data_IF_685340890028
#
_entry.id   IF_685340890028
#
_cell.length_a   1.000
_cell.length_b   1.000
_cell.length_c   1.000
_cell.angle_alpha   90.00
_cell.angle_beta   90.00
_cell.angle_gamma   90.00
#
_symmetry.space_group_name_H-M   'P 1'
#
loop_
_entity.id
_entity.type
_entity.pdbx_description
1 polymer ?
#
# COMPACT_ATOMS: atom_id res chain seq x y z
N UNK A 1 -18.96 13.46 -4.69
CA UNK A 1 -18.30 12.05 -4.60
C UNK A 1 -18.54 11.14 -3.22
N UNK A 2 -18.40 9.90 -3.48
CA UNK A 2 -18.87 8.75 -2.84
C UNK A 2 -17.65 8.27 -1.53
N UNK A 3 -17.78 7.95 -0.63
CA UNK A 3 -17.01 7.14 -0.33
C UNK A 3 -16.99 5.80 0.15
N UNK A 4 -16.08 4.55 -0.10
CA UNK A 4 -16.11 3.68 0.03
C UNK A 4 -15.49 2.83 0.89
N UNK A 5 -16.14 1.94 1.46
CA UNK A 5 -15.15 0.51 2.36
C UNK A 5 -14.44 -0.46 1.71
N UNK A 6 -13.52 -0.68 1.98
CA UNK A 6 -12.92 -1.63 1.36
C UNK A 6 -12.15 -2.84 2.57
N UNK A 7 -12.91 -4.37 1.95
CA UNK A 7 -12.67 -5.66 2.50
C UNK A 7 -11.97 -6.74 2.22
N UNK A 8 -10.99 -7.01 2.59
CA UNK A 8 -10.45 -8.53 2.10
C UNK A 8 -11.71 -9.90 2.29
N UNK A 9 -11.97 -10.22 1.01
CA UNK A 9 -12.53 -11.62 0.88
C UNK A 9 -11.49 -12.62 1.07
N UNK A 10 -12.14 -13.65 1.48
CA UNK A 10 -11.53 -14.98 1.99
C UNK A 10 -11.33 -15.89 0.62
N UNK A 11 -10.94 -15.41 -0.29
CA UNK A 11 -10.44 -16.08 -1.69
C UNK A 11 -9.74 -15.58 -2.70
N UNK A 12 -8.81 -15.86 -3.59
CA UNK A 12 -8.00 -15.27 -3.90
C UNK A 12 -8.72 -14.91 -5.66
N UNK A 13 -8.24 -13.73 -6.14
CA UNK A 13 -8.09 -14.01 -7.83
C UNK A 13 -7.41 -14.34 -8.57
N UNK A 14 -8.11 -15.33 -9.81
CA UNK A 14 -7.46 -16.14 -10.29
C UNK A 14 -6.92 -15.63 -11.64
N UNK A 15 -5.90 -16.27 -12.56
CA UNK A 15 -5.69 -15.47 -13.87
C UNK A 15 -7.07 -15.85 -14.78
N UNK A 16 -8.02 -16.67 -14.56
CA UNK A 16 -8.88 -16.75 -15.26
C UNK A 16 -10.19 -16.38 -14.71
N UNK A 17 -9.64 -15.73 -13.74
CA UNK A 17 -11.63 -15.22 -13.18
C UNK A 17 -11.44 -13.18 -13.45
N UNK A 18 -12.39 -12.46 -13.47
CA UNK A 18 -12.79 -11.74 -13.08
C UNK A 18 -11.78 -10.67 -12.18
N UNK A 19 -11.21 -9.88 -12.73
CA UNK A 19 -10.04 -9.32 -11.26
C UNK A 19 -11.19 -8.51 -10.14
N UNK A 20 -12.47 -8.37 -10.39
CA UNK A 20 -13.27 -7.53 -9.58
C UNK A 20 -12.74 -6.22 -9.29
N UNK A 21 -12.55 -5.83 -7.94
CA UNK A 21 -12.75 -4.47 -7.57
C UNK A 21 -10.62 -4.26 -6.98
N UNK A 22 -10.35 -5.78 -7.74
CA UNK A 22 -8.75 -5.44 -7.16
C UNK A 22 -8.40 -6.95 -6.11
N UNK A 23 -7.35 -6.99 -5.73
CA UNK A 23 -6.45 -8.31 -4.61
C UNK A 23 -5.47 -7.14 -4.23
N UNK A 24 -5.43 -7.65 -2.82
CA UNK A 24 -4.58 -7.64 -1.79
C UNK A 24 -3.38 -8.25 -1.97
N UNK A 25 -1.87 -8.41 -1.86
CA UNK A 25 -1.13 -9.47 -1.65
C UNK A 25 -0.96 -9.59 -3.05
N UNK A 26 0.16 -11.13 -3.40
CA UNK A 26 0.35 -11.58 -4.31
C UNK A 26 1.13 -10.66 -5.50
N UNK A 27 0.91 -11.02 -7.19
CA UNK A 27 1.07 -10.57 -8.09
C UNK A 27 0.57 -9.10 -8.86
N UNK A 28 1.37 -8.41 -9.19
CA UNK A 28 0.52 -7.10 -10.13
C UNK A 28 0.22 -7.61 -10.84
N UNK A 29 -0.92 -6.89 -12.02
CA UNK A 29 -1.35 -7.53 -13.42
C UNK A 29 -0.48 -6.13 -14.18
N UNK A 30 -0.15 -6.78 -15.73
CA UNK A 30 -0.26 -6.02 -16.54
C UNK A 30 0.78 -5.02 -16.88
N UNK A 31 1.93 -5.48 -16.02
CA UNK A 31 3.29 -5.45 -16.38
C UNK A 31 4.23 -6.32 -16.59
N UNK A 32 5.77 -6.03 -16.78
CA UNK A 32 7.09 -6.73 -17.25
C UNK A 32 8.10 -6.52 -16.09
N UNK A 33 8.67 -8.22 -15.99
CA UNK A 33 9.16 -7.70 -14.88
C UNK A 33 10.55 -6.70 -14.50
N UNK A 34 10.82 -6.33 -16.30
CA UNK A 34 12.25 -4.96 -16.02
C UNK A 34 10.88 -3.98 -15.45
N UNK A 35 9.77 -3.70 -15.50
CA UNK A 35 9.05 -2.25 -15.09
C UNK A 35 8.45 -2.42 -13.89
N UNK A 36 8.79 -3.85 -13.15
CA UNK A 36 8.92 -3.58 -11.63
C UNK A 36 9.43 -2.77 -10.94
N UNK A 37 8.61 -1.78 -9.92
CA UNK A 37 9.39 -1.27 -9.01
C UNK A 37 10.64 -1.75 -7.98
N UNK A 38 11.84 -1.13 -8.33
CA UNK A 38 12.79 -1.09 -7.48
C UNK A 38 13.13 -0.13 -6.27
N UNK A 39 13.28 -1.19 -5.28
CA UNK A 39 13.55 -0.27 -4.07
C UNK A 39 14.98 0.29 -4.60
N UNK A 40 15.10 2.07 -3.87
CA UNK A 40 16.39 2.78 -4.36
C UNK A 40 17.45 2.97 -3.17
N UNK A 41 17.09 1.94 -2.07
CA UNK A 41 18.09 2.08 -0.96
C UNK A 41 18.46 0.77 -1.03
N UNK A 42 17.73 -0.24 -1.67
CA UNK A 42 18.44 -2.10 -1.22
C UNK A 42 18.42 -2.74 -2.85
N UNK A 43 18.07 -1.64 -3.72
CA UNK A 43 18.06 -2.69 -4.76
C UNK A 43 17.04 -3.84 -5.08
N UNK A 44 16.20 -4.11 -3.95
CA UNK A 44 15.43 -5.30 -4.31
C UNK A 44 14.49 -5.17 -4.99
N UNK A 45 13.25 -6.04 -5.06
CA UNK A 45 11.84 -5.56 -5.95
C UNK A 45 11.33 -4.97 -4.81
N UNK A 46 10.63 -3.55 -4.94
CA UNK A 46 9.48 -3.70 -3.98
C UNK A 46 8.56 -4.83 -3.66
N UNK A 47 7.66 -4.77 -2.36
CA UNK A 47 6.82 -5.74 -2.75
C UNK A 47 5.08 -5.51 -2.77
N UNK A 48 4.41 -6.07 -3.88
CA UNK A 48 3.08 -5.36 -3.69
C UNK A 48 1.81 -5.80 -3.28
N UNK A 49 1.54 -4.73 -2.21
CA UNK A 49 0.45 -4.87 -1.04
C UNK A 49 -0.81 -4.94 -1.87
N UNK A 50 -1.49 -4.15 -2.80
CA UNK A 50 -2.36 -4.55 -3.53
C UNK A 50 -2.82 -3.79 -4.49
N UNK A 51 -3.85 -4.25 -5.33
CA UNK A 51 -4.36 -3.49 -7.06
C UNK A 51 -5.41 -3.05 -6.99
N UNK A 52 -5.83 -2.17 -6.42
CA UNK A 52 -7.41 -2.00 -6.18
C UNK A 52 -8.23 -1.10 -7.99
N UNK A 53 -9.34 -1.00 -8.48
CA UNK A 53 -9.96 -0.56 -8.92
C UNK A 53 -10.58 0.02 -8.54
N UNK A 54 -10.50 2.28 -9.33
CA UNK A 54 -11.05 3.16 -9.18
C UNK A 54 -11.97 3.20 -9.46
N UNK A 55 -13.16 3.78 -8.40
CA UNK A 55 -14.54 3.78 -8.59
C UNK A 55 -14.49 5.37 -10.01
N UNK A 56 -15.59 5.49 -10.52
CA UNK A 56 -15.43 6.28 -11.62
C UNK A 56 -15.46 7.96 -10.74
N UNK A 57 -15.86 8.40 -10.14
CA UNK A 57 -15.56 9.68 -9.14
C UNK A 57 -14.20 9.73 -8.47
N UNK A 58 -13.20 8.49 -8.51
CA UNK A 58 -11.97 8.39 -8.19
C UNK A 58 -10.79 8.32 -9.30
N UNK A 59 -10.86 8.54 -10.80
CA UNK A 59 -10.43 8.30 -11.67
C UNK A 59 -9.37 9.79 -12.16
N UNK A 60 -9.18 10.34 -11.31
CA UNK A 60 -8.54 12.04 -11.17
C UNK A 60 -7.51 11.94 -12.71
N UNK A 61 -6.92 10.69 -13.12
CA UNK A 61 -5.72 10.93 -13.85
C UNK A 61 -6.38 10.60 -15.33
N UNK A 62 -7.56 10.73 -15.59
CA UNK A 62 -8.26 10.29 -17.28
C UNK A 62 -8.85 9.38 -17.23
N UNK A 63 -10.57 9.09 -17.70
CA UNK A 63 -11.18 8.11 -17.76
C UNK A 63 -10.15 6.02 -18.16
N UNK A 64 -9.05 6.66 -19.32
CA UNK A 64 -8.26 5.78 -19.37
C UNK A 64 -7.57 5.08 -18.33
N UNK A 65 -7.49 5.82 -16.91
CA UNK A 65 -6.45 5.37 -15.97
C UNK A 65 -8.00 4.70 -14.82
N UNK A 66 -7.98 3.42 -14.84
CA UNK A 66 -9.20 2.78 -14.10
C UNK A 66 -8.73 2.17 -12.78
N UNK A 67 -7.33 1.94 -12.78
CA UNK A 67 -7.05 1.35 -11.63
C UNK A 67 -5.65 1.26 -10.93
N UNK A 68 -5.35 1.53 -9.56
CA UNK A 68 -3.70 1.20 -9.21
C UNK A 68 -3.34 0.28 -8.47
N UNK A 69 -1.72 0.21 -8.51
CA UNK A 69 -1.32 -0.69 -7.87
C UNK A 69 -0.15 -0.33 -6.81
N UNK A 70 -0.05 -0.55 -5.94
CA UNK A 70 0.97 0.12 -4.60
C UNK A 70 2.05 -0.79 -4.21
N UNK A 71 2.68 -0.47 -4.12
CA UNK A 71 4.46 -1.03 -3.61
C UNK A 71 4.87 -0.16 -2.01
N UNK A 72 5.71 -1.28 -1.97
CA UNK A 72 5.89 -0.88 -0.52
C UNK A 72 7.60 -1.77 -0.44
N UNK A 73 8.13 -1.00 0.42
CA UNK A 73 9.40 -2.11 1.42
C UNK A 73 8.76 -3.05 1.89
N UNK A 74 9.82 -3.91 1.97
CA UNK A 74 9.17 -5.68 2.38
C UNK A 74 9.22 -5.20 4.05
N UNK A 75 8.10 -5.54 5.01
CA UNK A 75 8.16 -5.36 6.06
C UNK A 75 9.40 -5.87 7.36
N UNK A 76 9.75 -6.79 6.74
CA UNK A 76 10.96 -7.09 7.40
C UNK A 76 12.86 -6.39 7.39
N UNK A 77 12.26 -5.22 6.17
CA UNK A 77 13.49 -4.59 5.98
C UNK A 77 12.73 -3.07 6.56
N UNK A 78 11.92 -3.06 7.49
CA UNK A 78 11.32 -1.58 8.23
C UNK A 78 11.41 -1.86 9.44
N UNK A 79 12.59 -1.69 9.94
CA UNK A 79 12.60 -1.08 11.38
C UNK A 79 13.00 0.01 12.11
N UNK A 80 12.52 0.86 11.32
CA UNK A 80 12.65 2.20 12.07
C UNK A 80 13.47 2.78 10.71
N UNK A 81 13.34 2.82 9.73
CA UNK A 81 14.00 2.78 8.45
C UNK A 81 14.41 1.52 7.61
N UNK A 82 15.13 1.91 6.29
CA UNK A 82 15.27 1.14 5.32
C UNK A 82 16.92 0.72 5.08
N UNK A 83 17.59 -0.40 5.04
CA UNK A 83 18.49 -0.40 5.26
C UNK A 83 19.37 0.11 3.49
N UNK A 84 19.83 1.17 3.50
CA UNK A 84 20.87 1.85 2.66
C UNK A 84 21.65 1.28 2.13
N UNK A 85 22.04 1.48 0.60
CA UNK A 85 23.25 0.86 -0.09
C UNK A 85 23.58 1.87 -0.91
N UNK A 86 24.37 3.24 -0.04
CA UNK A 86 24.89 4.19 -1.04
C UNK A 86 24.69 4.40 -3.04
N UNK A 87 25.85 3.05 -2.63
CA UNK A 87 26.26 2.94 -4.54
C UNK A 87 24.79 3.20 -5.34
N UNK A 88 23.91 2.43 -4.62
CA UNK A 88 22.77 2.01 -5.30
C UNK A 88 21.54 3.50 -5.29
N UNK A 89 21.60 3.93 -4.11
CA UNK A 89 20.60 5.18 -4.07
C UNK A 89 21.33 5.96 -5.08
N UNK A 90 22.17 6.51 -4.88
CA UNK A 90 22.85 7.36 -6.06
C UNK A 90 22.39 6.86 -7.67
N UNK A 91 22.45 5.90 -8.18
CA UNK A 91 21.73 5.16 -9.50
C UNK A 91 20.75 5.91 -9.80
N UNK A 92 19.44 5.75 -8.54
CA UNK A 92 18.06 6.44 -8.36
C UNK A 92 17.88 7.93 -8.79
N UNK A 93 18.69 8.64 -7.42
CA UNK A 93 18.59 9.81 -7.19
C UNK A 93 19.66 10.55 -8.82
N UNK A 94 19.99 10.44 -9.17
CA UNK A 94 21.37 11.05 -10.16
C UNK A 94 20.88 10.23 -11.37
N UNK A 95 19.49 9.94 -11.73
CA UNK A 95 19.44 8.61 -12.90
C UNK A 95 19.49 9.85 -14.04
N UNK A 96 20.38 9.33 -15.02
CA UNK A 96 20.49 9.91 -16.43
C UNK A 96 20.63 9.31 -17.19
N UNK A 97 18.90 8.89 -18.20
CA UNK A 97 18.90 7.96 -19.37
C UNK A 97 19.71 8.14 -20.19
N UNK A 98 20.77 8.89 -20.49
CA UNK A 98 21.54 8.89 -21.88
C UNK A 98 23.26 8.20 -21.18
N UNK A 99 23.08 8.14 -19.80
CA UNK A 99 24.38 8.02 -18.95
C UNK A 99 25.09 7.16 -18.01
N UNK A 100 25.07 5.50 -18.95
CA UNK A 100 24.80 4.61 -18.12
C UNK A 100 25.80 4.67 -17.20
N UNK A 101 25.76 4.00 -15.82
CA UNK A 101 27.06 3.52 -14.92
C UNK A 101 28.36 2.64 -15.66
N UNK A 102 29.44 2.42 -15.67
CA UNK A 102 30.48 2.12 -16.35
C UNK A 102 30.44 0.88 -15.48
N UNK A 103 29.68 0.96 -14.22
CA UNK A 103 29.85 -0.52 -13.44
C UNK A 103 28.73 -1.51 -13.59
N UNK A 104 29.29 -2.85 -14.29
CA UNK A 104 27.99 -3.40 -14.40
C UNK A 104 27.34 -3.67 -13.35
N UNK A 105 27.63 -3.83 -11.98
CA UNK A 105 26.79 -4.29 -10.99
C UNK A 105 25.35 -3.29 -10.69
N UNK A 106 26.08 -1.74 -11.63
CA UNK A 106 25.15 -0.20 -11.02
C UNK A 106 24.38 -0.21 -12.12
N UNK A 107 24.29 -0.93 -13.26
CA UNK A 107 24.45 -0.78 -14.71
C UNK A 107 23.10 -1.56 -14.68
N UNK A 108 22.40 -2.37 -13.62
CA UNK A 108 21.14 -3.57 -13.64
C UNK A 108 20.46 -2.26 -13.04
N UNK A 109 20.59 -1.50 -12.25
CA UNK A 109 19.86 -0.72 -11.40
C UNK A 109 19.33 0.46 -12.41
N UNK A 110 19.99 1.25 -13.25
CA UNK A 110 19.98 2.53 -13.96
C UNK A 110 19.23 1.45 -15.05
N UNK A 111 19.20 0.11 -15.94
CA UNK A 111 18.43 -0.17 -16.96
C UNK A 111 17.36 -0.70 -16.30
N UNK A 112 16.75 -0.87 -14.82
CA UNK A 112 15.69 -0.86 -14.49
C UNK A 112 14.76 0.22 -14.06
N UNK A 113 15.33 1.50 -14.10
CA UNK A 113 14.92 3.05 -13.60
C UNK A 113 14.85 3.01 -15.38
N UNK A 114 15.76 3.12 -16.15
CA UNK A 114 15.35 3.13 -17.49
C UNK A 114 14.22 2.72 -18.28
N UNK A 115 13.81 1.02 -17.15
CA UNK A 115 12.28 0.55 -18.10
C UNK A 115 11.48 0.47 -17.46
N UNK A 116 11.42 1.82 -16.01
CA UNK A 116 10.56 1.73 -15.11
C UNK A 116 8.84 1.87 -16.31
N UNK A 117 7.70 1.40 -15.36
CA UNK A 117 6.51 2.16 -15.80
C UNK A 117 6.19 3.37 -16.14
N UNK A 118 5.69 3.65 -17.36
CA UNK A 118 5.62 5.38 -17.72
C UNK A 118 4.55 6.03 -16.57
N UNK A 119 4.29 5.54 -16.50
CA UNK A 119 2.71 5.91 -14.61
C UNK A 119 3.54 5.21 -14.00
N UNK A 120 4.17 4.86 -13.55
CA UNK A 120 5.27 5.30 -12.13
C UNK A 120 5.32 6.23 -11.34
N UNK A 121 4.62 6.21 -10.18
CA UNK A 121 4.96 7.20 -9.34
C UNK A 121 5.97 6.80 -7.57
N UNK A 122 6.87 7.33 -7.17
CA UNK A 122 7.64 6.86 -6.40
C UNK A 122 7.35 8.15 -4.90
N UNK A 123 7.50 7.46 -3.48
CA UNK A 123 6.89 8.16 -2.59
C UNK A 123 8.14 7.74 -1.51
N UNK A 124 7.96 8.53 -0.60
CA UNK A 124 9.00 8.13 0.50
C UNK A 124 8.36 8.67 1.90
N UNK A 125 8.51 8.20 2.79
CA UNK A 125 8.06 8.44 4.27
C UNK A 125 8.93 9.34 5.17
N UNK A 126 8.15 9.54 6.50
CA UNK A 126 9.48 10.30 7.25
C UNK A 126 10.70 9.27 7.82
N UNK A 127 10.34 7.94 7.12
CA UNK A 127 11.57 7.36 7.87
C UNK A 127 12.28 6.93 6.58
N UNK A 128 12.73 7.36 5.58
CA UNK A 128 13.33 7.12 4.02
C UNK A 128 12.98 5.94 3.48
N UNK A 129 11.44 5.50 3.77
CA UNK A 129 11.26 3.69 3.56
C UNK A 129 10.46 4.41 1.89
N UNK A 130 10.91 3.80 1.23
CA UNK A 130 10.65 3.64 -0.81
C UNK A 130 8.87 3.15 -0.15
N UNK A 131 8.08 3.55 -1.39
CA UNK A 131 6.74 3.26 -1.77
C UNK A 131 6.45 3.69 -3.30
N UNK A 132 6.36 2.97 -3.85
CA UNK A 132 5.66 3.06 -5.32
C UNK A 132 4.17 3.05 -5.90
N UNK A 133 3.68 4.07 -6.69
CA UNK A 133 2.13 3.13 -6.87
C UNK A 133 2.69 3.24 -9.05
N UNK A 134 1.94 2.36 -9.31
CA UNK A 134 1.67 2.10 -10.85
C UNK A 134 0.66 2.42 -10.85
N UNK A 135 -0.13 3.63 -11.53
CA UNK A 135 -1.33 3.84 -12.48
C UNK A 135 -1.87 2.92 -13.61
N UNK A 136 -2.88 2.41 -13.64
CA UNK A 136 -2.88 1.48 -14.67
C UNK A 136 -4.12 1.32 -15.44
N UNK A 137 -4.09 1.32 -16.59
CA UNK A 137 -4.92 1.23 -17.66
C UNK A 137 -5.96 0.01 -17.57
N UNK A 138 -6.81 -0.41 -18.11
CA UNK A 138 -8.06 -1.04 -18.05
C UNK A 138 -7.16 -2.31 -18.23
N UNK A 139 -6.28 -2.08 -19.75
CA UNK A 139 -5.62 -3.58 -20.62
C UNK A 139 -4.38 -4.09 -19.09
N UNK A 140 -3.52 -3.21 -18.73
CA UNK A 140 -3.01 -3.23 -17.96
C UNK A 140 -3.83 -4.04 -16.60
N UNK A 141 -4.68 -3.65 -16.03
CA UNK A 141 -5.81 -3.85 -15.14
C UNK A 141 -5.72 -5.26 -15.60
N UNK A 142 -6.54 -5.68 -16.38
CA UNK A 142 -6.93 -7.07 -16.92
C UNK A 142 -5.78 -8.33 -17.53
N UNK A 143 -5.01 -7.49 -17.25
CA UNK A 143 -3.61 -8.28 -18.11
C UNK A 143 -3.34 -9.59 -17.03
N UNK A 144 -1.99 -10.17 -17.60
CA UNK A 144 -2.06 -11.11 -17.28
C UNK A 144 -0.83 -10.46 -15.78
N UNK A 145 -0.66 -11.71 -14.37
CA UNK A 145 -0.02 -11.80 -13.04
C UNK A 145 1.77 -11.80 -13.68
N UNK A 146 2.29 -10.57 -13.39
CA UNK A 146 3.94 -10.48 -13.20
C UNK A 146 4.30 -11.06 -12.35
N UNK A 147 5.43 -11.88 -12.82
CA UNK A 147 6.61 -12.54 -11.36
C UNK A 147 7.69 -10.86 -11.44
N UNK A 148 7.96 -11.23 -9.97
CA UNK A 148 9.30 -10.13 -10.15
C UNK A 148 10.65 -10.53 -10.69
N UNK A 149 11.40 -9.67 -10.62
CA UNK A 149 12.69 -9.57 -11.52
C UNK A 149 13.68 -10.63 -11.04
N UNK A 150 14.29 -11.32 -11.91
CA UNK A 150 14.93 -12.08 -11.43
C UNK A 150 15.86 -11.95 -10.70
N UNK A 151 16.59 -12.40 -9.84
CA UNK A 151 17.58 -11.42 -9.25
C UNK A 151 19.19 -12.01 -9.45
N UNK A 152 19.73 -11.82 -10.35
CA UNK A 152 21.40 -11.88 -10.75
C UNK A 152 21.94 -10.96 -9.51
N UNK A 153 23.14 -12.60 -9.77
CA UNK A 153 24.25 -12.01 -8.29
C UNK A 153 25.13 -10.26 -8.78
N UNK A 154 24.99 -9.61 -7.27
CA UNK A 154 24.65 -8.47 -7.80
C UNK A 154 25.56 -7.96 -6.12
N UNK A 155 26.89 -6.98 -6.43
CA UNK A 155 27.60 -7.31 -4.91
C UNK A 155 27.29 -5.79 -4.18
N UNK A 156 26.41 -4.98 -4.57
CA UNK A 156 26.06 -4.01 -3.54
C UNK A 156 24.39 -4.42 -3.26
N UNK A 157 23.33 -5.22 -4.12
CA UNK A 157 22.33 -5.58 -3.05
C UNK A 157 22.38 -6.92 -1.96
N UNK A 158 23.31 -7.71 -2.62
CA UNK A 158 23.60 -8.95 -1.77
C UNK A 158 24.43 -8.76 -0.59
N UNK A 159 24.66 -7.71 -0.08
CA UNK A 159 25.14 -7.31 0.97
C UNK A 159 24.06 -7.31 1.68
N UNK A 160 22.84 -7.56 1.85
CA UNK A 160 21.79 -7.74 2.64
C UNK A 160 20.94 -8.77 2.20
N UNK A 161 20.52 -9.56 3.06
CA UNK A 161 19.56 -10.53 2.58
C UNK A 161 18.55 -10.46 1.86
N UNK A 162 18.22 -11.06 0.99
CA UNK A 162 16.47 -11.12 -0.03
C UNK A 162 15.71 -11.27 1.14
N UNK A 163 14.52 -9.74 0.90
CA UNK A 163 13.24 -10.26 1.54
C UNK A 163 12.48 -11.42 1.30
N UNK A 164 11.79 -11.79 2.12
CA UNK A 164 11.80 -13.41 2.76
C UNK A 164 10.23 -13.45 1.77
N UNK A 165 9.78 -12.73 1.30
CA UNK A 165 8.76 -12.52 0.53
C UNK A 165 8.78 -12.89 -1.15
N UNK A 166 9.86 -12.63 -1.40
CA UNK A 166 10.76 -13.45 -2.63
C UNK A 166 10.24 -14.71 -2.72
N UNK A 167 10.64 -15.48 -1.72
CA UNK A 167 11.12 -16.87 -1.78
C UNK A 167 9.60 -17.33 -1.20
N UNK A 168 8.48 -17.02 -0.23
CA UNK A 168 7.41 -17.21 0.26
C UNK A 168 5.74 -16.76 -0.22
N UNK A 169 6.38 -15.75 -0.68
CA UNK A 169 4.81 -14.97 -0.90
C UNK A 169 4.51 -13.86 0.49
N UNK A 170 3.93 -12.62 0.10
CA UNK A 170 4.10 -11.50 1.04
C UNK A 170 2.95 -11.95 1.81
N UNK A 171 1.56 -12.69 1.87
CA UNK A 171 0.54 -12.48 2.32
C UNK A 171 0.79 -13.82 3.72
N UNK A 172 1.59 -14.59 3.06
CA UNK A 172 2.04 -15.72 4.18
C UNK A 172 3.64 -15.64 4.79
N UNK A 173 4.35 -14.61 4.62
CA UNK A 173 5.10 -13.81 5.30
C UNK A 173 4.58 -13.27 6.37
N UNK A 174 3.47 -11.90 5.85
CA UNK A 174 2.84 -11.37 6.89
C UNK A 174 2.27 -11.96 7.85
N UNK A 175 1.83 -13.50 7.16
CA UNK A 175 1.07 -14.46 8.38
C UNK A 175 2.03 -14.85 9.21
N UNK A 176 3.13 -15.36 8.86
CA UNK A 176 4.15 -16.05 9.67
C UNK A 176 4.79 -15.41 10.82
N UNK A 177 5.02 -13.97 10.62
CA UNK A 177 5.44 -12.87 11.09
C UNK A 177 4.84 -12.43 12.64
N UNK A 178 3.16 -12.70 12.24
CA UNK A 178 2.47 -12.66 13.42
C UNK A 178 1.67 -13.66 13.84
N UNK A 179 1.90 -14.71 13.86
CA UNK A 179 1.98 -15.92 14.71
C UNK A 179 2.57 -15.89 15.88
N UNK A 180 1.89 -15.84 16.95
CA UNK A 180 2.25 -16.04 18.51
C UNK A 180 2.33 -17.34 18.48
N UNK A 181 3.28 -18.17 19.46
CA UNK A 181 3.75 -19.46 19.79
C UNK A 181 1.80 -19.60 20.85
N UNK A 182 1.05 -19.05 21.28
CA UNK A 182 -0.06 -19.38 22.14
C UNK A 182 -0.85 -19.44 21.20
N UNK A 183 -0.87 -18.48 19.59
CA UNK A 183 -1.94 -18.49 18.95
C UNK A 183 -3.01 -20.35 18.25
N UNK A 184 -4.35 -20.25 18.83
CA UNK A 184 -4.76 -21.29 17.93
C UNK A 184 -5.21 -20.19 16.87
N UNK A 185 -5.28 -21.31 15.41
CA UNK A 185 -6.14 -20.25 13.87
C UNK A 185 -7.24 -18.92 14.42
N UNK A 186 -8.36 -18.92 15.08
CA UNK A 186 -9.17 -18.69 15.53
C UNK A 186 -8.61 -17.25 16.30
N UNK A 187 -7.47 -17.25 16.96
CA UNK A 187 -7.69 -16.20 17.72
C UNK A 187 -6.28 -15.66 17.21
N UNK A 188 -5.91 -15.90 16.36
CA UNK A 188 -4.72 -15.12 15.64
C UNK A 188 -5.55 -13.72 14.52
N UNK A 189 -5.12 -13.00 14.66
CA UNK A 189 -5.59 -11.80 14.22
C UNK A 189 -5.55 -11.20 12.50
N UNK A 190 -4.60 -11.95 12.17
CA UNK A 190 -4.06 -11.92 10.66
C UNK A 190 -4.96 -12.98 10.04
N UNK A 191 -5.21 -14.39 10.77
CA UNK A 191 -5.80 -15.20 10.29
C UNK A 191 -7.70 -14.38 10.10
N UNK A 192 -8.43 -13.70 11.32
CA UNK A 192 -9.24 -13.45 11.30
C UNK A 192 -9.83 -12.94 10.15
N UNK A 193 -8.20 -11.79 10.20
CA UNK A 193 -9.06 -10.44 8.48
C UNK A 193 -8.52 -10.89 7.60
N UNK A 194 -8.22 -12.60 7.48
CA UNK A 194 -8.06 -12.79 6.00
C UNK A 194 -9.22 -13.62 5.96
N UNK A 195 -9.20 -14.22 6.62
CA UNK A 195 -10.64 -15.85 6.52
C UNK A 195 -10.34 -16.98 5.99
N UNK A 196 -9.18 -16.97 5.69
CA UNK A 196 -8.42 -18.14 5.00
C UNK A 196 -6.75 -18.11 5.67
N UNK A 197 -5.97 -19.05 5.49
CA UNK A 197 -4.71 -19.29 5.69
C UNK A 197 -4.21 -19.11 4.12
N UNK A 198 -2.70 -18.35 4.56
CA UNK A 198 -2.47 -18.08 3.04
C UNK A 198 -1.32 -19.50 2.42
N UNK A 199 -1.36 -19.45 1.38
CA UNK A 199 -0.69 -20.36 0.73
C UNK A 199 0.77 -19.83 0.61
N UNK A 200 1.90 -20.84 0.64
CA UNK A 200 3.45 -20.92 0.43
C UNK A 200 3.73 -20.43 -0.47
N UNK A 201 3.40 -19.23 -1.59
CA UNK A 201 3.43 -19.16 -3.10
C UNK A 201 3.10 -17.45 -3.37
N UNK A 202 4.35 -16.87 -4.05
CA UNK A 202 4.30 -15.70 -5.10
C UNK A 202 2.72 -15.16 -5.16
N UNK A 203 1.53 -16.19 -5.61
CA UNK A 203 0.69 -16.09 -6.12
C UNK A 203 -0.39 -16.03 -5.34
N UNK A 204 -0.08 -16.46 -4.44
CA UNK A 204 -1.60 -15.84 -3.48
C UNK A 204 -1.79 -14.70 -3.04
N UNK A 205 -3.12 -14.29 -3.14
CA UNK A 205 -3.59 -13.30 -3.09
C UNK A 205 -4.73 -13.12 -2.45
N UNK A 206 -5.90 -11.84 -1.75
CA UNK A 206 -7.37 -11.64 -1.25
C UNK A 206 -8.04 -10.85 -2.28
N UNK A 207 -8.51 -11.31 -2.75
CA UNK A 207 -9.88 -10.75 -3.39
C UNK A 207 -10.59 -9.24 -2.61
N UNK A 208 -10.35 -8.47 -3.18
CA UNK A 208 -10.90 -7.02 -2.59
C UNK A 208 -12.20 -6.83 -2.90
N UNK A 209 -13.53 -6.37 -1.72
CA UNK A 209 -14.86 -6.01 -1.89
C UNK A 209 -14.48 -4.16 -1.73
N UNK A 210 -15.06 -3.51 -2.69
CA UNK A 210 -15.49 -1.89 -2.44
C UNK A 210 -16.74 -1.70 -2.35
N UNK A 211 -17.42 -1.58 -1.20
CA UNK A 211 -18.49 -0.77 -0.86
C UNK A 211 -19.08 0.35 -0.75
N UNK A 212 -19.67 1.34 -1.34
CA UNK A 212 -20.37 2.73 -0.83
C UNK A 212 -20.61 2.74 0.95
N UNK A 213 -19.94 3.75 1.17
CA UNK A 213 -19.87 3.95 2.93
C UNK A 213 -21.55 4.90 2.73
N UNK A 214 -22.62 4.66 3.45
CA UNK A 214 -23.44 5.27 3.82
C UNK A 214 -23.34 6.04 4.73
N UNK A 215 -23.87 7.51 4.43
CA UNK A 215 -23.84 8.81 4.86
C UNK A 215 -22.61 8.94 5.80
N UNK A 216 -21.80 8.95 4.87
CA UNK A 216 -20.34 9.56 5.48
C UNK A 216 -20.21 10.80 5.06
N UNK A 217 -20.32 11.64 5.95
CA UNK A 217 -20.46 13.54 5.64
C UNK A 217 -19.28 14.05 5.17
N UNK A 218 -18.26 13.46 5.41
CA UNK A 218 -16.83 13.90 4.82
C UNK A 218 -16.41 13.03 3.17
N UNK A 219 -17.44 12.77 2.58
CA UNK A 219 -17.03 12.20 1.65
C UNK A 219 -16.64 13.40 0.20
N UNK A 220 -15.99 13.64 -0.55
CA UNK A 220 -15.46 14.47 -1.21
C UNK A 220 -14.68 15.68 -0.45
N UNK A 221 -14.85 15.90 1.24
CA UNK A 221 -14.07 16.34 1.52
C UNK A 221 -12.62 16.36 1.52
N UNK A 222 -11.44 17.24 1.80
CA UNK A 222 -10.21 16.64 1.89
C UNK A 222 -10.33 16.79 3.91
N UNK A 223 -9.60 15.73 4.64
CA UNK A 223 -9.38 15.11 5.85
C UNK A 223 -8.44 16.72 6.34
N UNK A 224 -9.03 17.70 7.40
CA UNK A 224 -8.40 18.53 8.29
C UNK A 224 -8.39 18.33 9.97
N UNK A 225 -7.31 18.66 10.42
CA UNK A 225 -8.22 19.22 12.21
C UNK A 225 -8.26 20.51 12.26
N UNK A 226 -8.23 21.13 10.93
CA UNK A 226 -8.77 22.63 11.50
C UNK A 226 -10.32 22.87 11.36
N UNK A 227 -10.66 23.58 12.46
CA UNK A 227 -12.04 23.65 12.70
C UNK A 227 -12.27 24.58 11.50
N UNK A 228 -12.71 24.60 10.19
CA UNK A 228 -13.21 25.26 9.48
C UNK A 228 -14.93 24.63 9.00
N UNK A 229 -15.57 24.06 9.56
CA UNK A 229 -16.76 23.90 9.69
C UNK A 229 -17.18 22.44 8.33
N UNK A 230 -16.01 22.38 7.75
CA UNK A 230 -16.43 21.71 6.05
C UNK A 230 -16.19 20.14 6.46
N UNK A 231 -14.66 19.82 7.31
CA UNK A 231 -14.66 18.65 7.87
C UNK A 231 -14.95 18.29 8.99
N UNK A 232 -15.97 17.37 9.72
CA UNK A 232 -16.50 16.66 10.40
C UNK A 232 -15.39 16.30 11.14
N UNK A 233 -14.71 16.11 12.22
CA UNK A 233 -14.43 15.29 12.98
C UNK A 233 -15.12 13.69 13.56
N UNK A 234 -14.49 12.71 13.84
CA UNK A 234 -15.55 11.46 14.11
C UNK A 234 -15.31 10.89 15.43
N UNK A 235 -14.71 12.30 16.54
CA UNK A 235 -14.24 12.39 17.84
C UNK A 235 -15.06 13.42 18.08
N UNK A 236 -16.44 12.56 19.14
CA UNK A 236 -17.08 14.35 20.04
C UNK A 236 -16.16 14.38 21.34
N UNK A 237 -16.10 15.44 21.53
CA UNK A 237 -15.19 15.75 23.23
C UNK A 237 -16.25 16.25 23.76
N UNK A 238 -16.90 16.41 25.39
CA UNK A 238 -17.24 17.06 26.23
C UNK A 238 -17.09 16.71 27.30
N UNK A 239 -17.20 17.66 28.41
CA UNK A 239 -17.85 17.42 30.00
C UNK A 239 -18.40 16.36 29.99
N UNK A 240 -18.41 15.47 30.80
CA UNK A 240 -19.45 14.61 31.67
C UNK A 240 -20.00 15.20 33.15
N UNK A 241 -21.08 14.80 33.54
CA UNK A 241 -21.86 15.73 34.95
C UNK A 241 -20.61 15.78 36.18
N UNK A 242 -19.50 14.96 36.16
CA UNK A 242 -18.43 14.84 37.44
C UNK A 242 -17.36 16.38 36.91
N UNK A 243 -17.16 16.77 35.80
CA UNK A 243 -15.97 17.74 35.24
C UNK A 243 -15.51 16.88 34.47
N UNK A 244 -15.33 15.83 33.78
CA UNK A 244 -14.71 14.60 33.71
C UNK A 244 -14.50 14.95 32.14
N UNK A 245 -13.30 15.08 31.23
CA UNK A 245 -13.40 15.25 29.57
C UNK A 245 -13.45 13.58 29.27
N UNK A 246 -14.43 13.63 28.38
CA UNK A 246 -14.77 12.34 27.95
C UNK A 246 -14.45 12.41 26.29
N UNK A 247 -13.59 11.32 25.39
CA UNK A 247 -13.70 11.45 23.53
C UNK A 247 -14.96 10.10 23.93
N UNK A 248 -15.70 10.55 22.52
CA UNK A 248 -16.70 9.45 21.93
C UNK A 248 -16.55 9.64 20.69
N UNK A 249 -16.44 8.13 19.65
CA UNK A 249 -16.58 8.15 18.41
C UNK A 249 -18.19 8.52 18.07
N UNK A 250 -18.20 9.14 17.03
CA UNK A 250 -19.21 9.68 16.32
C UNK A 250 -20.17 8.29 15.92
N UNK A 251 -21.30 8.36 16.30
CA UNK A 251 -22.00 6.88 15.94
C UNK A 251 -22.23 6.43 14.26
N UNK A 252 -22.52 7.48 13.56
CA UNK A 252 -22.44 7.35 11.64
C UNK A 252 -20.95 7.10 11.67
N UNK A 253 -19.86 7.08 11.80
CA UNK A 253 -18.57 6.68 11.67
C UNK A 253 -18.44 4.87 12.08
N UNK A 254 -19.29 4.46 13.50
CA UNK A 254 -19.06 3.28 13.95
C UNK A 254 -19.38 2.40 13.24
N UNK A 255 -20.17 2.37 11.72
CA UNK A 255 -20.37 2.06 10.66
C UNK A 255 -20.07 1.53 9.60
N UNK A 256 -18.52 2.35 9.68
CA UNK A 256 -17.81 2.05 8.64
C UNK A 256 -16.75 1.37 9.01
N UNK A 257 -15.80 0.64 7.43
CA UNK A 257 -14.51 -0.19 7.82
C UNK A 257 -13.19 0.74 8.16
N UNK A 258 -12.48 0.45 8.84
CA UNK A 258 -11.20 0.84 9.19
C UNK A 258 -10.44 0.74 7.38
N UNK A 259 -10.65 0.25 6.47
CA UNK A 259 -10.00 0.71 4.94
C UNK A 259 -10.99 0.91 4.09
N UNK A 260 -10.40 2.29 3.31
CA UNK A 260 -11.34 2.79 2.99
C UNK A 260 -10.62 3.92 1.83
N UNK A 261 -11.49 4.22 0.77
CA UNK A 261 -11.48 5.60 -0.28
C UNK A 261 -12.20 6.15 0.09
N UNK A 262 -11.51 7.67 0.34
CA UNK A 262 -12.27 8.93 0.54
C UNK A 262 -13.14 9.13 2.21
N UNK A 263 -13.60 10.55 2.44
CA UNK A 263 -14.06 9.90 3.47
C UNK A 263 -13.94 10.39 4.95
N UNK A 264 -14.21 9.76 6.19
CA UNK A 264 -14.00 10.22 7.08
C UNK A 264 -12.49 9.15 7.46
N UNK A 265 -11.30 9.93 7.42
CA UNK A 265 -10.22 9.71 8.13
C UNK A 265 -9.83 9.62 9.47
N UNK A 266 -9.06 8.11 10.19
CA UNK A 266 -9.25 7.56 11.33
C UNK A 266 -7.75 7.36 12.04
N UNK A 267 -7.06 8.23 12.04
CA UNK A 267 -5.37 8.24 12.03
C UNK A 267 -5.68 7.86 13.24
N UNK A 268 -4.41 7.09 14.19
CA UNK A 268 -3.73 6.63 15.03
C UNK A 268 -3.18 8.05 16.05
N UNK A 269 -2.90 8.99 15.07
CA UNK A 269 -2.71 10.01 15.41
C UNK A 269 -2.71 11.31 15.68
N UNK A 270 -2.67 11.53 14.16
CA UNK A 270 -3.51 12.91 13.41
C UNK A 270 -3.54 13.39 11.85
N UNK A 271 -4.31 13.49 11.99
CA UNK A 271 -4.44 14.13 10.57
C UNK A 271 -3.81 14.75 9.82
N UNK A 272 -2.83 14.26 8.28
CA UNK A 272 -1.81 14.55 8.15
C UNK A 272 -2.24 16.45 7.19
N UNK A 273 -1.14 17.51 7.05
CA UNK A 273 -1.86 18.17 6.28
C UNK A 273 -1.73 18.45 4.74
N UNK A 274 -2.70 19.12 4.01
CA UNK A 274 -2.33 18.52 2.64
C UNK A 274 -3.29 17.47 2.10
N UNK A 275 -4.05 16.66 2.64
CA UNK A 275 -3.92 15.63 2.13
C UNK A 275 -5.88 15.83 1.27
N UNK A 276 -5.63 15.42 -0.09
CA UNK A 276 -7.05 15.48 -0.89
C UNK A 276 -8.21 14.91 -0.70
N UNK A 277 -9.27 14.95 -0.99
CA UNK A 277 -10.40 13.84 -0.94
C UNK A 277 -10.10 12.43 -1.51
N UNK A 278 -8.92 12.31 -2.47
CA UNK A 278 -8.40 11.13 -3.19
C UNK A 278 -7.74 10.41 -2.59
N UNK A 279 -7.41 9.72 -1.62
CA UNK A 279 -7.01 9.09 -0.84
C UNK A 279 -7.39 7.73 -0.51
N UNK A 280 -6.77 6.63 -0.06
CA UNK A 280 -6.35 5.40 0.53
C UNK A 280 -6.52 5.37 1.66
N UNK A 281 -7.06 4.85 3.27
CA UNK A 281 -6.37 5.02 4.06
C UNK A 281 -7.17 3.29 4.45
N UNK A 282 -5.43 2.53 4.83
CA UNK A 282 -5.66 1.47 5.35
C UNK A 282 -4.80 0.39 6.33
N UNK A 283 -5.11 -0.27 6.92
CA UNK A 283 -4.48 -0.52 7.99
C UNK A 283 -3.65 -1.82 7.64
N UNK A 284 -2.06 -2.33 8.24
CA UNK A 284 -1.26 -3.00 8.10
C UNK A 284 -1.39 -4.36 7.33
N UNK A 285 -2.87 -4.60 7.60
CA UNK A 285 -3.06 -6.10 7.06
C UNK A 285 -3.79 -6.47 5.63
N UNK A 286 -3.43 -4.95 5.54
CA UNK A 286 -4.08 -4.35 4.13
C UNK A 286 -3.02 -4.25 2.88
N UNK A 287 -2.47 -5.25 2.33
CA UNK A 287 -1.29 -5.60 1.80
C UNK A 287 0.18 -5.64 3.18
N UNK A 288 0.11 -6.06 4.20
CA UNK A 288 1.18 -6.46 4.85
C UNK A 288 2.07 -5.69 4.91
N UNK A 289 1.86 -4.64 5.90
CA UNK A 289 3.11 -3.63 5.83
C UNK A 289 3.32 -3.83 7.66
N UNK A 290 4.32 -2.88 8.13
CA UNK A 290 4.66 -2.82 9.48
C UNK A 290 4.52 -1.35 9.77
N UNK A 291 3.41 -0.83 10.22
CA UNK A 291 3.46 0.89 9.97
C UNK A 291 3.14 0.86 12.10
N UNK A 292 4.09 -0.47 13.16
CA UNK A 292 3.94 0.17 14.42
C UNK A 292 2.72 -0.06 14.82
N UNK A 293 1.83 -0.80 14.14
CA UNK A 293 0.72 -1.52 14.95
C UNK A 293 -0.70 0.21 14.46
N UNK A 294 -0.37 0.81 13.98
CA UNK A 294 -1.41 2.08 13.28
C UNK A 294 -1.47 2.06 11.77
N UNK A 295 -1.85 2.94 11.44
CA UNK A 295 -2.78 2.91 9.75
C UNK A 295 -2.00 3.78 8.74
N UNK A 296 -1.81 3.49 7.76
CA UNK A 296 -1.39 4.54 6.50
C UNK A 296 -2.44 5.44 5.53
N UNK A 297 -2.34 5.75 4.88
CA UNK A 297 -2.80 6.54 3.85
C UNK A 297 -1.97 6.69 2.57
N UNK A 298 -2.53 7.26 1.55
CA UNK A 298 -2.44 7.53 0.08
C UNK A 298 -2.81 8.16 -0.66
N UNK A 299 -2.54 9.88 -0.41
CA UNK A 299 -3.03 10.52 -1.52
C UNK A 299 -2.94 10.79 -3.15
N UNK A 300 -3.41 10.21 -3.54
CA UNK A 300 -3.17 9.49 -4.79
C UNK A 300 -3.06 10.42 -5.72
N UNK A 301 -3.59 11.77 -5.41
CA UNK A 301 -3.51 12.84 -6.16
C UNK A 301 -2.10 13.68 -6.03
N UNK A 302 -1.98 14.23 -4.88
CA UNK A 302 -0.82 14.87 -4.63
C UNK A 302 0.41 13.54 -4.31
N UNK A 303 0.37 12.47 -4.80
CA UNK A 303 1.39 11.17 -4.75
C UNK A 303 2.07 11.69 -3.01
N UNK A 304 1.36 11.60 -2.19
CA UNK A 304 1.92 11.54 -0.61
C UNK A 304 1.15 10.47 -0.17
N UNK A 305 2.19 9.84 0.63
CA UNK A 305 2.09 8.88 1.11
C UNK A 305 2.90 9.08 2.74
N UNK A 306 2.07 8.45 3.70
CA UNK A 306 2.23 8.49 4.89
C UNK A 306 1.89 7.28 6.10
N UNK A 307 2.02 7.45 7.29
CA UNK A 307 1.50 6.70 8.19
C UNK A 307 1.15 7.10 9.37
N UNK A 308 0.68 6.74 10.31
CA UNK A 308 0.96 6.55 11.97
C UNK A 308 0.71 5.95 13.01
N UNK A 309 1.97 5.26 13.60
CA UNK A 309 1.97 4.39 14.61
C UNK A 309 1.57 4.89 16.43
#
# INVERSE_FOLDING_TARGET
MQAYDLTLLPYPIRENTPRQQGWCFGLPSGITPEQWPLDPNNGFPLNHGFTLLLPTDYRIYGPEIVALSFFAVAPEQNDGGTPCTEEILNVFEHFEPSTPPEDPDLYLFWLAEKKRHPLLFRMEDILGCSYAIILLTQYEFEGPFCQPPELLPNRYRDQQAPPAWLSSGSAFNYFQSNIRSKDTPESNFVYRKFGTLPEHSLAFNLAISCQPRAFDPNAGISPTEDDNGEYQSIYSFYEDSEGESKCEIQQWHSAHHANHLGGSMAPVQFIPDDISPYYIEFEEYFGGYNFGAGNAWLDFKNMKFDFSC
#
